data_IF_741325925992
#
_entry.id   IF_741325925992
#
_cell.length_a   1.000
_cell.length_b   1.000
_cell.length_c   1.000
_cell.angle_alpha   90.00
_cell.angle_beta   90.00
_cell.angle_gamma   90.00
#
_symmetry.space_group_name_H-M   'P 1'
#
loop_
_entity.id
_entity.type
_entity.pdbx_description
1 polymer ?
#
# COMPACT_ATOMS: atom_id res chain seq x y z
N UNK A 1 -12.19 -7.77 -8.08
CA UNK A 1 -13.25 -7.23 -7.32
C UNK A 1 -12.39 -6.09 -6.29
N UNK A 2 -12.93 -5.13 -5.58
CA UNK A 2 -12.56 -4.36 -4.54
C UNK A 2 -13.10 -4.05 -3.54
N UNK A 3 -13.65 -3.06 -2.67
CA UNK A 3 -14.29 -2.45 -1.82
C UNK A 3 -15.73 -2.93 -2.20
N UNK A 4 -16.70 -2.71 -1.55
CA UNK A 4 -18.19 -2.48 -1.70
C UNK A 4 -18.60 -1.00 -2.47
N UNK A 5 -19.15 -0.68 -3.24
CA UNK A 5 -19.27 0.01 -3.95
C UNK A 5 -20.74 0.67 -3.49
N UNK A 6 -20.91 2.30 -3.42
CA UNK A 6 -22.08 3.16 -3.23
C UNK A 6 -22.69 3.06 -4.43
N UNK A 7 -23.89 2.43 -4.26
CA UNK A 7 -25.06 2.60 -5.44
C UNK A 7 -25.71 3.88 -5.74
N UNK A 8 -25.92 4.30 -6.63
CA UNK A 8 -27.36 5.84 -6.78
C UNK A 8 -28.14 5.51 -7.48
N UNK A 9 -29.44 5.36 -7.47
CA UNK A 9 -30.52 4.79 -7.93
C UNK A 9 -29.94 5.98 -9.21
N UNK A 10 -30.65 5.08 -10.49
CA UNK A 10 -30.97 6.05 -11.65
C UNK A 10 -32.88 5.90 -11.85
N UNK A 11 -33.08 7.53 -11.96
CA UNK A 11 -34.26 7.66 -12.19
C UNK A 11 -34.82 7.46 -13.63
N UNK A 12 -34.11 7.50 -14.69
CA UNK A 12 -34.10 7.30 -15.95
C UNK A 12 -34.31 6.10 -16.82
N UNK A 13 -33.66 4.81 -15.77
CA UNK A 13 -33.63 3.49 -16.19
C UNK A 13 -33.65 2.84 -14.48
N UNK A 14 -35.39 2.26 -14.24
CA UNK A 14 -35.59 1.21 -13.25
C UNK A 14 -34.93 -0.34 -13.12
N UNK A 15 -34.64 -0.19 -12.15
CA UNK A 15 -34.25 -1.20 -11.52
C UNK A 15 -32.33 -1.31 -11.89
N UNK A 16 -31.90 0.21 -12.09
CA UNK A 16 -30.77 -0.12 -12.45
C UNK A 16 -29.56 1.48 -11.71
N UNK A 17 -28.80 1.40 -11.45
CA UNK A 17 -27.56 1.42 -10.07
C UNK A 17 -26.78 2.24 -10.99
N UNK A 18 -25.87 3.47 -10.75
CA UNK A 18 -24.89 3.88 -11.07
C UNK A 18 -23.96 3.55 -9.40
N UNK A 19 -22.61 3.12 -9.82
CA UNK A 19 -21.33 2.83 -8.50
C UNK A 19 -20.63 3.91 -8.48
N UNK A 20 -20.69 4.55 -7.46
CA UNK A 20 -19.84 5.66 -7.27
C UNK A 20 -18.03 5.30 -7.34
N UNK A 21 -17.19 5.41 -7.55
CA UNK A 21 -15.76 5.24 -7.96
C UNK A 21 -15.18 5.20 -6.56
N UNK A 22 -14.43 3.39 -6.21
CA UNK A 22 -13.89 3.65 -5.22
C UNK A 22 -11.95 4.18 -5.69
N UNK A 23 -11.75 4.65 -6.89
CA UNK A 23 -10.41 5.05 -7.33
C UNK A 23 -10.90 5.16 -8.89
N UNK A 24 -10.06 6.28 -10.19
CA UNK A 24 -10.41 6.28 -10.91
C UNK A 24 -9.76 5.71 -11.65
N UNK A 25 -9.26 4.50 -11.36
CA UNK A 25 -8.56 3.38 -12.22
C UNK A 25 -9.00 2.79 -13.64
N UNK A 26 -10.29 2.67 -13.44
CA UNK A 26 -10.70 2.87 -15.06
C UNK A 26 -10.27 3.68 -15.73
N UNK A 27 -10.77 4.73 -15.61
CA UNK A 27 -10.38 6.36 -16.17
C UNK A 27 -9.27 6.37 -16.97
N UNK A 28 -8.86 6.48 -15.84
CA UNK A 28 -7.03 6.86 -16.05
C UNK A 28 -6.03 5.65 -17.43
N UNK A 29 -6.58 4.86 -17.17
CA UNK A 29 -5.87 3.35 -18.54
C UNK A 29 -6.79 4.27 -19.37
N UNK A 30 -8.28 4.72 -19.61
CA UNK A 30 -8.17 4.93 -20.54
C UNK A 30 -8.05 6.12 -21.34
N UNK A 31 -7.70 7.33 -20.11
CA UNK A 31 -6.59 8.28 -20.82
C UNK A 31 -5.63 8.08 -21.00
N UNK A 32 -4.92 7.34 -20.77
CA UNK A 32 -3.94 6.52 -21.45
C UNK A 32 -3.62 5.66 -22.50
N UNK A 33 -4.67 5.78 -23.33
CA UNK A 33 -5.04 4.75 -24.04
C UNK A 33 -5.58 5.74 -25.03
N UNK A 34 -5.82 7.07 -25.32
CA UNK A 34 -6.76 7.83 -25.65
C UNK A 34 -5.15 8.71 -26.31
N UNK A 35 -4.14 8.45 -25.58
CA UNK A 35 -2.89 9.11 -26.18
C UNK A 35 -2.40 10.39 -24.66
N UNK A 36 -2.34 10.43 -23.80
CA UNK A 36 -2.16 11.03 -22.82
C UNK A 36 -0.95 11.07 -22.76
N UNK A 37 0.24 11.06 -22.55
CA UNK A 37 1.42 10.67 -22.22
C UNK A 37 1.52 10.84 -20.29
N UNK A 38 0.88 11.78 -19.87
CA UNK A 38 1.18 11.72 -18.41
C UNK A 38 -0.31 12.46 -17.90
N UNK A 39 -0.86 11.72 -16.34
CA UNK A 39 -2.07 12.14 -15.85
C UNK A 39 -2.17 12.41 -14.53
N UNK A 40 -2.19 13.30 -13.91
CA UNK A 40 -2.76 13.39 -12.50
C UNK A 40 -4.18 13.96 -12.43
N UNK A 41 -4.82 13.44 -10.96
CA UNK A 41 -5.91 13.88 -10.42
C UNK A 41 -5.87 14.42 -9.17
N UNK A 42 -6.94 15.02 -7.98
CA UNK A 42 -6.99 14.86 -7.18
C UNK A 42 -8.44 14.65 -7.02
N UNK A 43 -8.62 13.63 -6.96
CA UNK A 43 -10.19 13.03 -7.07
C UNK A 43 -10.88 12.48 -5.57
N UNK A 44 -12.30 12.82 -5.69
CA UNK A 44 -12.93 12.37 -4.72
C UNK A 44 -13.15 10.95 -4.71
N UNK A 45 -13.04 9.50 -3.72
CA UNK A 45 -13.27 7.78 -4.22
C UNK A 45 -13.94 8.21 -2.86
N UNK A 46 -14.50 6.81 -3.27
CA UNK A 46 -16.23 6.07 -2.32
C UNK A 46 -15.79 4.89 -1.86
N UNK A 47 -15.47 4.64 -0.91
CA UNK A 47 -16.15 3.42 -0.22
C UNK A 47 -16.63 2.86 0.92
N UNK A 48 -17.53 1.79 0.39
CA UNK A 48 -18.90 1.30 1.89
C UNK A 48 -18.12 0.50 2.68
N UNK A 49 -17.24 1.21 3.37
CA UNK A 49 -16.42 0.15 4.51
C UNK A 49 -16.65 0.46 5.71
N UNK A 50 -16.39 -0.47 6.62
CA UNK A 50 -16.66 0.01 7.97
C UNK A 50 -15.76 1.11 8.64
N UNK A 51 -15.64 2.42 9.47
CA UNK A 51 -14.45 2.98 9.41
C UNK A 51 -13.73 2.99 10.80
N UNK A 52 -12.59 2.75 10.48
CA UNK A 52 -11.07 2.73 11.26
C UNK A 52 -10.05 4.39 11.65
N UNK A 53 -9.79 4.15 12.52
CA UNK A 53 -8.84 5.59 12.86
C UNK A 53 -8.26 6.15 11.27
N UNK A 54 -8.03 4.97 10.66
CA UNK A 54 -7.16 5.52 9.68
C UNK A 54 -7.92 5.44 8.56
N UNK A 55 -9.21 4.97 8.41
CA UNK A 55 -9.98 5.08 7.22
C UNK A 55 -11.36 5.78 7.28
N UNK A 56 -11.39 6.86 6.69
CA UNK A 56 -12.87 7.58 6.98
C UNK A 56 -13.80 6.76 5.91
N UNK A 57 -15.18 6.79 6.82
CA UNK A 57 -16.04 6.19 5.86
C UNK A 57 -17.12 7.11 4.87
N UNK A 58 -16.97 6.24 3.51
CA UNK A 58 -17.36 7.22 2.37
C UNK A 58 -16.56 7.75 1.97
N UNK A 59 -16.24 9.27 1.64
CA UNK A 59 -15.64 9.63 0.82
C UNK A 59 -13.96 10.22 1.58
N UNK A 60 -13.28 9.73 0.37
CA UNK A 60 -12.08 10.49 0.75
C UNK A 60 -10.79 10.98 -0.65
N UNK A 61 -10.18 11.37 -0.42
CA UNK A 61 -9.30 12.15 -1.22
C UNK A 61 -8.24 11.53 -2.00
N UNK A 62 -8.08 11.09 -3.49
CA UNK A 62 -6.63 10.98 -3.81
C UNK A 62 -6.21 11.02 -4.55
N UNK A 63 -4.31 11.77 -4.46
CA UNK A 63 -4.09 12.25 -5.58
C UNK A 63 -3.56 11.32 -6.63
N UNK A 64 -4.07 10.92 -7.72
CA UNK A 64 -4.07 10.04 -8.34
C UNK A 64 -3.54 10.17 -9.56
N UNK A 65 -2.41 8.96 -10.14
CA UNK A 65 -1.72 9.61 -11.40
C UNK A 65 -1.43 8.45 -12.10
N UNK A 66 -0.92 8.67 -13.52
CA UNK A 66 -0.98 7.78 -14.19
C UNK A 66 -0.28 7.94 -15.55
N UNK A 67 1.04 7.72 -16.18
CA UNK A 67 2.36 7.28 -16.87
C UNK A 67 2.24 6.95 -18.01
N UNK A 68 2.65 6.80 -19.51
CA UNK A 68 2.84 6.08 -20.47
C UNK A 68 4.09 5.92 -20.52
N UNK A 69 4.34 4.55 -20.80
CA UNK A 69 6.23 4.17 -21.61
C UNK A 69 6.80 4.57 -20.35
N UNK A 70 6.69 4.35 -19.27
CA UNK A 70 7.22 4.24 -18.38
C UNK A 70 7.59 2.75 -17.43
N UNK A 71 8.70 3.16 -16.86
CA UNK A 71 9.04 1.64 -15.75
C UNK A 71 8.92 2.25 -14.50
N UNK A 72 8.74 1.36 -13.59
CA UNK A 72 8.45 1.53 -11.90
C UNK A 72 9.23 2.75 -11.16
N UNK A 73 10.41 2.57 -11.97
CA UNK A 73 11.47 3.84 -10.92
C UNK A 73 10.96 4.90 -11.67
N UNK A 74 10.88 5.50 -12.83
CA UNK A 74 10.33 6.76 -13.34
C UNK A 74 9.14 7.40 -12.01
N UNK A 75 8.16 6.32 -11.95
CA UNK A 75 7.01 6.63 -11.28
C UNK A 75 7.30 7.06 -9.79
N UNK A 76 8.04 6.09 -9.43
CA UNK A 76 8.89 6.78 -7.79
C UNK A 76 9.72 7.94 -7.98
N UNK A 77 9.96 7.69 -8.69
CA UNK A 77 11.44 8.75 -8.88
C UNK A 77 10.63 10.47 -9.45
N UNK A 78 9.68 10.31 -9.77
CA UNK A 78 8.46 11.57 -10.11
C UNK A 78 7.90 11.53 -9.17
N UNK A 79 7.62 10.76 -8.09
CA UNK A 79 6.39 11.26 -6.61
C UNK A 79 7.08 11.31 -5.76
N UNK A 80 8.80 10.80 -5.26
CA UNK A 80 9.44 11.44 -4.40
C UNK A 80 10.07 12.75 -4.36
N UNK A 81 9.62 13.95 -5.25
CA UNK A 81 10.32 15.27 -4.85
C UNK A 81 8.55 16.20 -4.58
N UNK A 82 7.68 15.32 -5.33
CA UNK A 82 6.09 15.90 -4.85
C UNK A 82 6.45 15.59 -3.51
N UNK A 83 6.17 14.01 -2.74
CA UNK A 83 5.68 14.39 -1.48
C UNK A 83 6.92 15.17 -0.64
N UNK A 84 8.22 14.93 -1.00
CA UNK A 84 9.22 15.95 0.15
C UNK A 84 8.85 17.05 0.04
N UNK A 85 8.31 17.60 -1.30
CA UNK A 85 8.30 19.37 -1.37
C UNK A 85 7.03 19.75 -0.14
N UNK A 86 5.66 18.94 -0.37
CA UNK A 86 4.96 19.02 0.49
C UNK A 86 5.34 19.08 1.65
N UNK A 87 6.29 18.30 2.82
CA UNK A 87 6.79 17.98 3.94
C UNK A 87 7.58 19.26 4.29
N UNK A 88 8.55 19.79 3.17
CA UNK A 88 9.41 20.63 3.08
C UNK A 88 9.00 22.11 3.28
N UNK A 89 7.53 22.09 2.75
CA UNK A 89 6.82 23.56 2.82
C UNK A 89 5.80 23.09 4.22
N UNK A 90 5.18 22.17 4.50
CA UNK A 90 4.40 22.20 5.23
C UNK A 90 4.73 22.17 6.74
N UNK A 91 5.81 21.10 7.16
CA UNK A 91 6.51 20.20 8.54
C UNK A 91 6.72 21.37 9.25
N UNK A 92 6.88 22.79 9.05
CA UNK A 92 7.33 23.64 9.95
C UNK A 92 9.06 23.27 10.39
N UNK A 93 9.39 23.73 9.63
CA UNK A 93 11.18 23.08 9.62
C UNK A 93 11.59 21.57 10.22
N UNK A 94 11.15 21.27 10.32
CA UNK A 94 11.25 19.40 11.15
C UNK A 94 11.80 18.83 9.47
N UNK A 95 12.96 17.89 10.05
CA UNK A 95 14.00 17.63 9.03
C UNK A 95 12.70 16.83 8.46
N UNK A 96 13.14 16.74 6.93
CA UNK A 96 12.73 15.48 6.11
C UNK A 96 13.72 14.83 5.60
N UNK A 97 13.12 13.53 5.45
CA UNK A 97 14.23 12.81 4.50
C UNK A 97 14.93 12.59 3.27
N UNK A 98 15.38 12.67 2.75
CA UNK A 98 16.00 13.33 1.21
C UNK A 98 16.14 12.31 0.15
N UNK A 99 16.61 11.09 0.89
CA UNK A 99 16.40 9.87 0.28
C UNK A 99 15.48 8.47 0.86
N UNK A 100 14.36 7.94 -0.34
CA UNK A 100 13.46 7.00 0.95
C UNK A 100 13.87 5.78 -0.06
N UNK A 101 14.41 4.93 1.55
CA UNK A 101 14.48 3.58 1.29
C UNK A 101 14.01 2.94 1.10
N UNK A 102 14.15 2.42 -0.36
CA UNK A 102 13.31 0.98 -1.16
C UNK A 102 13.69 -0.44 -0.25
N UNK A 103 13.15 -1.16 -0.16
CA UNK A 103 12.78 -2.17 0.89
C UNK A 103 11.78 -3.14 0.05
N UNK A 104 12.27 -4.37 -0.52
CA UNK A 104 11.11 -5.36 -0.80
C UNK A 104 10.37 -5.77 -0.21
N UNK A 105 9.35 -5.85 -0.40
CA UNK A 105 8.48 -6.77 -0.05
C UNK A 105 8.74 -7.96 1.21
N UNK A 106 9.20 -9.02 0.62
CA UNK A 106 9.89 -9.95 1.43
C UNK A 106 10.90 -9.63 2.03
N UNK A 107 11.85 -8.26 2.36
CA UNK A 107 12.69 -8.23 3.14
C UNK A 107 12.01 -7.75 4.60
N UNK A 108 10.87 -6.53 3.91
CA UNK A 108 9.87 -6.10 4.65
C UNK A 108 9.19 -6.69 5.99
N UNK A 109 8.58 -7.73 5.42
CA UNK A 109 8.31 -9.10 6.25
C UNK A 109 8.64 -10.07 7.16
N UNK A 110 10.22 -10.36 6.29
CA UNK A 110 10.80 -11.34 7.47
C UNK A 110 12.07 -10.11 8.08
N UNK A 111 12.49 -8.60 8.54
CA UNK A 111 12.91 -8.38 9.44
C UNK A 111 11.93 -7.91 9.89
N UNK A 112 10.87 -6.80 9.91
CA UNK A 112 9.75 -6.20 10.33
C UNK A 112 8.54 -6.79 10.69
N UNK A 113 7.92 -8.16 10.36
CA UNK A 113 6.81 -8.66 10.45
C UNK A 113 5.81 -7.93 9.36
N UNK A 114 6.00 -6.72 8.55
CA UNK A 114 4.99 -5.70 8.37
C UNK A 114 5.50 -5.26 7.28
N UNK A 115 4.32 -5.23 6.17
CA UNK A 115 4.44 -4.57 4.45
C UNK A 115 4.27 -2.74 4.81
N UNK A 116 4.53 -2.48 6.09
CA UNK A 116 4.89 -1.05 5.90
C UNK A 116 5.17 -0.64 7.23
N UNK A 117 6.72 -0.89 7.07
CA UNK A 117 7.35 -0.81 8.89
C UNK A 117 8.25 0.43 8.91
N UNK A 118 7.57 0.24 10.35
CA UNK A 118 7.84 2.09 11.00
C UNK A 118 9.52 1.95 11.21
N UNK A 119 10.25 2.58 10.59
CA UNK A 119 11.49 2.70 10.72
C UNK A 119 12.08 3.15 11.87
N UNK A 120 11.34 4.05 12.47
CA UNK A 120 11.66 5.13 13.74
C UNK A 120 12.08 4.09 15.07
N UNK A 121 11.14 2.72 15.20
CA UNK A 121 11.47 1.31 15.69
C UNK A 121 12.60 0.76 15.33
N UNK A 122 13.74 0.57 16.47
CA UNK A 122 15.09 -0.11 15.94
C UNK A 122 15.12 -1.17 16.14
N UNK A 123 14.22 -1.76 16.61
CA UNK A 123 13.45 -3.05 16.54
C UNK A 123 13.34 -4.22 15.42
N UNK A 124 14.13 -5.34 15.05
CA UNK A 124 14.26 -6.32 13.57
C UNK A 124 14.31 -7.51 14.30
N UNK A 125 13.15 -8.35 13.72
CA UNK A 125 13.37 -9.87 14.27
C UNK A 125 14.29 -10.75 12.75
N UNK A 126 14.91 -11.71 14.15
CA UNK A 126 16.08 -12.39 13.07
C UNK A 126 15.52 -13.67 13.10
N UNK A 127 15.86 -14.84 12.33
CA UNK A 127 15.58 -15.83 11.88
C UNK A 127 16.51 -16.34 12.82
N UNK A 128 15.78 -17.21 13.87
CA UNK A 128 16.42 -18.48 15.44
C UNK A 128 15.68 -19.84 14.94
N UNK A 129 15.35 -20.04 13.71
CA UNK A 129 15.17 -21.22 13.40
C UNK A 129 16.17 -22.65 13.75
N UNK A 130 17.50 -22.23 13.86
CA UNK A 130 18.80 -23.35 14.25
C UNK A 130 18.73 -23.66 15.46
N UNK A 131 18.10 -22.59 16.41
CA UNK A 131 17.83 -22.91 17.74
C UNK A 131 17.46 -23.82 18.14
N UNK A 132 16.10 -24.05 17.46
CA UNK A 132 15.15 -24.74 18.24
C UNK A 132 14.86 -26.12 17.10
N UNK A 133 15.82 -26.36 16.05
CA UNK A 133 15.96 -27.71 15.75
C UNK A 133 16.25 -28.40 16.40
N UNK A 134 15.76 -29.99 16.36
CA UNK A 134 15.54 -30.96 17.13
C UNK A 134 16.32 -30.73 18.69
N UNK A 135 15.53 -28.96 18.94
CA UNK A 135 15.55 -28.94 20.44
C UNK A 135 14.47 -29.50 21.49
N UNK A 136 14.63 -29.88 22.41
CA UNK A 136 13.74 -30.06 23.30
C UNK A 136 12.20 -29.27 23.99
N UNK A 137 12.31 -28.22 22.94
CA UNK A 137 10.96 -27.71 22.89
C UNK A 137 9.89 -27.96 21.90
N UNK A 138 9.19 -28.89 21.39
CA UNK A 138 8.54 -29.96 20.77
C UNK A 138 7.63 -29.00 19.97
N UNK A 139 7.42 -27.88 20.38
CA UNK A 139 6.31 -27.16 19.57
C UNK A 139 7.14 -26.36 18.09
N UNK A 140 7.95 -25.85 18.80
CA UNK A 140 8.99 -25.32 17.62
C UNK A 140 9.87 -26.55 16.42
N UNK A 141 9.90 -27.21 17.34
CA UNK A 141 11.34 -28.39 16.75
C UNK A 141 10.18 -28.91 15.77
N UNK A 142 8.53 -29.53 16.40
CA UNK A 142 7.80 -30.03 15.69
C UNK A 142 7.16 -29.16 13.95
N UNK A 143 7.46 -28.20 14.59
CA UNK A 143 6.78 -27.09 13.36
C UNK A 143 8.01 -27.18 12.03
N UNK A 144 9.18 -26.82 12.71
CA UNK A 144 10.36 -26.88 11.53
C UNK A 144 10.68 -28.47 11.06
N UNK A 145 10.68 -29.58 11.50
CA UNK A 145 10.29 -30.55 11.32
C UNK A 145 9.60 -31.17 10.32
N UNK A 146 8.31 -30.73 10.21
CA UNK A 146 6.82 -31.47 9.50
C UNK A 146 6.84 -30.46 7.84
N UNK A 147 7.68 -29.42 8.10
CA UNK A 147 7.76 -28.45 6.86
C UNK A 147 8.98 -27.75 6.66
N UNK A 148 9.66 -28.03 5.45
CA UNK A 148 10.88 -27.71 5.44
C UNK A 148 10.99 -26.19 4.69
N UNK A 149 9.89 -25.56 4.61
CA UNK A 149 9.81 -23.98 4.14
C UNK A 149 9.46 -23.59 5.58
N UNK A 150 8.98 -23.86 7.31
CA UNK A 150 8.94 -23.28 8.39
C UNK A 150 9.56 -22.54 8.64
N UNK A 151 9.93 -21.49 8.84
CA UNK A 151 11.08 -20.59 9.58
C UNK A 151 10.29 -19.95 11.40
N UNK A 152 11.41 -20.27 12.20
CA UNK A 152 11.14 -19.43 13.61
C UNK A 152 11.98 -18.18 13.21
N UNK A 153 10.83 -17.04 13.74
CA UNK A 153 11.43 -15.69 13.87
C UNK A 153 11.48 -15.04 15.65
N UNK A 154 12.52 -14.38 15.50
CA UNK A 154 12.19 -13.42 17.12
C UNK A 154 12.49 -12.41 16.92
N UNK A 155 12.11 -11.37 17.95
CA UNK A 155 12.45 -9.51 18.21
C UNK A 155 13.84 -9.75 19.40
#
# INVERSE_FOLDING_TARGET
>A
EGARDFLVPSRIHPGTFYALPQAPQQYKQLIMVSGFDRYFQIAPCFRDEDPRADRLPGEFYQLDLEMSFVEQDDVLSTMEPVLRGVFETFANGKPVTQKFRRIPYDEAMRTYGSDKPDLRNPIEMQAVSDHFRDSGFKVLANILANDAKAEVWAI
#
